data_IF_738250677409
#
_entry.id   IF_738250677409
#
_cell.length_a   1.000
_cell.length_b   1.000
_cell.length_c   1.000
_cell.angle_alpha   90.00
_cell.angle_beta   90.00
_cell.angle_gamma   90.00
#
_symmetry.space_group_name_H-M   'P 1'
#
loop_
_entity.id
_entity.type
_entity.pdbx_description
1 polymer ?
#
# COMPACT_ATOMS: atom_id res chain seq x y z
N UNK A 1 32.84 -5.10 59.93
CA UNK A 1 31.49 -5.54 59.34
C UNK A 1 30.58 -4.89 58.05
N UNK A 2 31.58 -3.57 57.19
CA UNK A 2 31.03 -3.37 56.33
C UNK A 2 31.11 -3.42 54.81
N UNK A 3 31.94 -4.59 54.85
CA UNK A 3 32.57 -5.15 52.92
C UNK A 3 31.70 -6.30 52.91
N UNK A 4 30.72 -6.73 53.04
CA UNK A 4 29.57 -7.89 52.85
C UNK A 4 28.15 -7.06 52.08
N UNK A 5 28.09 -5.96 52.08
CA UNK A 5 27.09 -5.67 51.47
C UNK A 5 28.20 -4.51 49.79
N UNK A 6 29.22 -3.96 50.20
CA UNK A 6 30.03 -3.10 48.85
C UNK A 6 30.24 -4.43 48.37
N UNK A 7 30.49 -5.34 48.07
CA UNK A 7 31.25 -6.37 47.38
C UNK A 7 29.84 -6.79 46.43
N UNK A 8 28.79 -7.44 46.95
CA UNK A 8 27.66 -7.46 45.68
C UNK A 8 27.11 -6.33 45.42
N UNK A 9 26.61 -5.25 45.85
CA UNK A 9 26.66 -3.56 45.25
C UNK A 9 27.75 -3.50 43.75
N UNK A 10 28.99 -3.86 44.45
CA UNK A 10 29.77 -3.05 43.25
C UNK A 10 29.60 -4.25 41.54
N UNK A 11 29.87 -5.83 42.27
CA UNK A 11 29.29 -6.51 41.32
C UNK A 11 28.34 -6.28 40.15
N UNK A 12 27.10 -5.99 41.04
CA UNK A 12 25.91 -5.48 40.02
C UNK A 12 26.30 -4.11 39.31
N UNK A 13 26.88 -2.97 39.84
CA UNK A 13 27.58 -1.90 39.08
C UNK A 13 27.86 -2.13 37.67
N UNK A 14 29.46 -3.08 38.10
CA UNK A 14 29.84 -3.68 36.95
C UNK A 14 29.09 -3.91 36.01
N UNK A 15 27.76 -5.44 36.44
CA UNK A 15 27.51 -5.82 35.56
C UNK A 15 26.16 -5.19 34.71
N UNK A 16 25.73 -4.20 35.69
CA UNK A 16 25.06 -2.94 34.81
C UNK A 16 25.53 -2.02 33.92
N UNK A 17 27.03 -1.44 34.29
CA UNK A 17 27.70 -0.57 33.58
C UNK A 17 28.05 -1.31 32.14
N UNK A 18 28.92 -2.20 32.10
CA UNK A 18 28.68 -3.11 30.90
C UNK A 18 27.59 -3.32 30.06
N UNK A 19 26.87 -3.89 30.58
CA UNK A 19 25.44 -3.98 29.68
C UNK A 19 24.87 -2.94 29.07
N UNK A 20 24.71 -1.61 30.11
CA UNK A 20 24.68 -0.60 29.40
C UNK A 20 25.53 -0.35 27.97
N UNK A 21 27.15 -0.04 28.20
CA UNK A 21 28.24 0.44 27.17
C UNK A 21 27.63 -1.01 25.65
N UNK A 22 27.44 -2.21 26.24
CA UNK A 22 27.68 -3.24 24.87
C UNK A 22 25.99 -2.77 24.82
N UNK A 23 24.76 -2.79 25.10
CA UNK A 23 23.58 -2.13 24.66
C UNK A 23 23.63 -0.64 23.65
N UNK A 24 24.24 0.12 24.30
CA UNK A 24 24.50 1.35 23.47
C UNK A 24 25.45 1.35 22.33
N UNK A 25 26.79 0.30 22.10
CA UNK A 25 27.30 0.05 20.77
C UNK A 25 27.19 -0.96 20.19
N UNK A 26 25.87 -1.84 20.72
CA UNK A 26 25.19 -2.64 19.95
C UNK A 26 23.83 -2.03 19.35
N UNK A 27 23.01 -1.18 19.63
CA UNK A 27 22.45 -0.30 19.14
C UNK A 27 22.43 0.72 18.32
N UNK A 28 23.77 1.29 18.57
CA UNK A 28 24.49 2.26 17.54
C UNK A 28 25.18 1.96 16.28
N UNK A 29 25.44 0.24 16.15
CA UNK A 29 25.99 -0.49 15.22
C UNK A 29 24.84 -0.86 14.55
N UNK A 30 23.78 -1.77 15.11
CA UNK A 30 22.82 -1.74 13.86
C UNK A 30 22.00 -1.15 13.54
N UNK A 31 22.00 0.55 14.59
CA UNK A 31 21.24 1.74 13.68
C UNK A 31 22.39 2.18 12.58
N UNK A 32 23.62 2.12 12.49
CA UNK A 32 24.76 2.64 11.31
C UNK A 32 24.74 1.28 10.09
N UNK A 33 24.29 0.07 10.20
CA UNK A 33 23.86 -0.47 9.18
C UNK A 33 23.06 -0.90 8.77
N UNK A 34 21.83 -0.02 9.39
CA UNK A 34 20.51 0.30 8.89
C UNK A 34 20.65 1.57 8.02
N UNK A 35 21.15 2.36 8.51
CA UNK A 35 21.37 3.61 7.62
C UNK A 35 22.42 3.28 6.07
N UNK A 36 22.83 2.29 6.11
CA UNK A 36 24.22 2.46 5.36
C UNK A 36 22.99 1.23 4.01
N UNK A 37 21.92 1.16 3.36
CA UNK A 37 21.33 0.67 2.87
C UNK A 37 21.13 1.67 1.68
N UNK A 38 20.61 0.92 0.27
CA UNK A 38 20.88 2.24 -0.68
C UNK A 38 19.25 1.96 -0.49
N UNK A 39 18.60 3.68 -0.97
CA UNK A 39 17.41 4.12 -0.91
C UNK A 39 16.42 3.10 -1.55
N UNK A 40 15.04 2.72 -1.39
CA UNK A 40 13.85 1.55 -1.83
C UNK A 40 13.68 2.35 -3.13
N UNK A 41 13.35 3.71 -3.54
CA UNK A 41 12.87 4.92 -4.30
C UNK A 41 14.01 5.19 -5.19
N UNK A 42 14.56 5.61 -5.84
CA UNK A 42 15.48 6.83 -6.72
C UNK A 42 15.25 8.10 -6.38
N UNK A 43 15.99 8.78 -6.48
CA UNK A 43 15.92 10.01 -5.72
C UNK A 43 15.05 10.85 -6.85
N UNK A 44 14.43 12.20 -6.24
CA UNK A 44 12.64 12.10 -6.43
C UNK A 44 12.85 13.93 -7.19
N UNK A 45 12.79 13.76 -8.57
CA UNK A 45 13.32 14.93 -9.59
C UNK A 45 11.94 15.93 -9.37
N UNK A 46 10.80 15.87 -9.15
CA UNK A 46 9.99 16.30 -9.07
C UNK A 46 9.43 17.51 -7.76
N UNK A 47 10.14 16.94 -6.74
CA UNK A 47 10.63 17.06 -5.11
C UNK A 47 11.82 18.16 -5.40
N UNK A 48 12.95 18.32 -6.06
CA UNK A 48 13.88 18.21 -6.30
C UNK A 48 13.86 19.97 -6.93
N UNK A 49 13.13 19.62 -8.11
CA UNK A 49 12.58 20.80 -8.98
C UNK A 49 11.93 21.31 -7.79
N UNK A 50 11.06 21.24 -7.21
CA UNK A 50 9.94 21.84 -6.38
C UNK A 50 10.89 23.10 -5.45
N UNK A 51 11.94 22.32 -5.12
CA UNK A 51 12.85 23.15 -3.78
C UNK A 51 13.91 23.62 -4.32
N UNK A 52 14.03 23.61 -5.48
CA UNK A 52 15.25 24.47 -6.80
C UNK A 52 14.17 25.70 -6.96
N UNK A 53 13.04 25.69 -7.20
CA UNK A 53 11.73 26.99 -7.65
C UNK A 53 11.86 27.31 -6.18
N UNK A 54 11.51 27.25 -5.13
CA UNK A 54 11.49 28.07 -3.67
C UNK A 54 13.01 28.30 -3.34
N UNK A 55 13.55 28.08 -3.70
CA UNK A 55 15.05 28.37 -3.53
C UNK A 55 15.74 29.32 -3.91
N UNK A 56 15.08 29.94 -5.58
CA UNK A 56 15.29 30.52 -6.12
C UNK A 56 15.37 32.28 -5.88
N UNK A 57 16.36 32.79 -6.02
CA UNK A 57 16.53 34.48 -5.72
C UNK A 57 15.58 35.11 -7.09
N UNK A 58 15.33 34.47 -7.95
CA UNK A 58 14.43 35.32 -8.59
C UNK A 58 12.87 35.30 -8.04
N UNK A 59 11.77 35.98 -7.82
CA UNK A 59 10.14 35.63 -7.62
C UNK A 59 9.84 34.82 -8.31
N UNK A 60 9.38 33.55 -8.42
CA UNK A 60 8.61 32.95 -8.39
C UNK A 60 6.90 33.07 -8.61
N UNK A 61 6.14 32.97 -9.47
CA UNK A 61 5.46 32.58 -9.61
C UNK A 61 4.46 31.88 -8.63
N UNK A 62 3.21 32.15 -7.63
CA UNK A 62 2.50 31.37 -6.98
C UNK A 62 1.87 29.74 -7.75
N UNK A 63 1.08 30.42 -8.88
CA UNK A 63 0.59 29.22 -10.31
C UNK A 63 2.21 28.24 -10.02
N UNK A 64 3.21 28.53 -10.48
CA UNK A 64 3.95 27.71 -10.64
C UNK A 64 4.35 26.84 -9.41
N UNK A 65 4.38 27.19 -8.88
CA UNK A 65 4.87 26.57 -7.25
C UNK A 65 3.43 25.68 -6.68
N UNK A 66 2.66 26.17 -7.17
CA UNK A 66 1.26 25.33 -6.94
C UNK A 66 1.13 24.28 -7.83
N UNK A 67 1.86 24.51 -9.39
CA UNK A 67 1.42 23.43 -10.46
C UNK A 67 3.07 22.58 -10.41
N UNK A 68 3.89 22.87 -9.74
CA UNK A 68 5.06 22.27 -9.49
C UNK A 68 4.65 21.09 -7.72
N UNK A 69 3.97 21.49 -6.68
CA UNK A 69 3.64 20.59 -6.01
C UNK A 69 2.69 19.87 -6.29
N UNK A 70 1.51 19.98 -7.03
CA UNK A 70 1.12 19.37 -7.75
C UNK A 70 1.27 17.74 -8.37
N UNK A 71 2.51 17.89 -8.96
CA UNK A 71 3.15 17.39 -9.89
C UNK A 71 4.27 16.36 -9.39
N UNK A 72 4.65 17.10 -7.74
CA UNK A 72 5.24 16.06 -6.55
C UNK A 72 4.35 15.48 -5.90
N UNK A 73 3.26 15.62 -5.77
CA UNK A 73 1.68 14.65 -5.83
C UNK A 73 1.80 13.35 -6.05
N UNK A 74 1.37 13.95 -7.95
CA UNK A 74 1.44 13.01 -8.71
C UNK A 74 2.39 11.82 -8.43
N UNK A 75 3.97 12.33 -8.26
CA UNK A 75 4.90 11.49 -8.58
C UNK A 75 4.77 10.75 -7.03
N UNK A 76 4.52 10.85 -6.34
CA UNK A 76 4.45 10.18 -5.04
C UNK A 76 3.19 9.47 -4.94
N UNK A 77 2.10 9.89 -5.60
CA UNK A 77 1.01 9.00 -5.78
C UNK A 77 1.30 7.25 -6.67
N UNK A 78 2.21 7.90 -7.66
CA UNK A 78 2.36 6.79 -8.62
C UNK A 78 3.89 5.87 -7.66
N UNK A 79 4.32 6.63 -6.75
CA UNK A 79 4.96 5.59 -5.35
C UNK A 79 3.99 4.73 -4.96
N UNK A 80 3.03 5.43 -4.29
CA UNK A 80 2.28 4.88 -3.14
C UNK A 80 1.69 3.01 -4.22
N UNK A 81 1.63 3.28 -5.22
CA UNK A 81 0.85 2.19 -6.02
C UNK A 81 1.76 1.28 -5.92
N UNK A 82 2.88 1.50 -6.70
CA UNK A 82 4.26 0.41 -6.78
C UNK A 82 4.47 -0.08 -5.44
N UNK A 83 4.71 0.35 -3.84
CA UNK A 83 4.48 0.41 -3.02
C UNK A 83 3.66 -0.88 -2.58
N UNK A 84 1.98 -0.58 -2.57
CA UNK A 84 1.42 -1.27 -2.44
C UNK A 84 1.16 -2.47 -2.80
N UNK A 85 1.81 -1.89 -4.46
CA UNK A 85 1.57 -3.57 -5.18
C UNK A 85 2.89 -4.92 -5.36
N UNK A 86 3.94 -3.88 -4.49
CA UNK A 86 4.92 -4.86 -4.08
C UNK A 86 4.78 -5.14 -2.46
N UNK A 87 4.25 -4.54 -1.61
CA UNK A 87 3.83 -5.02 -0.30
C UNK A 87 3.35 -6.74 -0.27
N UNK A 88 2.30 -6.27 -1.21
CA UNK A 88 1.67 -8.01 -1.35
C UNK A 88 2.43 -9.09 -1.82
N UNK A 89 3.48 -8.99 -2.68
CA UNK A 89 4.26 -9.56 -3.92
C UNK A 89 5.41 -10.36 -1.86
N UNK A 90 6.14 -8.73 -1.59
CA UNK A 90 6.80 -9.10 -0.84
C UNK A 90 6.78 -10.21 0.57
N UNK A 91 5.39 -9.74 0.73
CA UNK A 91 4.70 -10.40 2.10
C UNK A 91 4.54 -11.89 2.16
N UNK A 92 4.20 -12.39 0.59
CA UNK A 92 3.89 -13.64 -0.07
C UNK A 92 5.38 -14.49 -0.36
N UNK A 93 6.14 -13.54 -0.73
CA UNK A 93 8.18 -14.14 -0.47
C UNK A 93 8.77 -14.54 0.62
N UNK A 94 8.05 -13.53 1.20
CA UNK A 94 9.00 -13.74 2.60
C UNK A 94 8.46 -14.91 3.69
N UNK A 95 7.09 -14.68 3.96
CA UNK A 95 6.36 -15.74 4.74
C UNK A 95 7.21 -17.69 3.59
N UNK A 96 7.19 -17.38 2.49
CA UNK A 96 8.12 -18.74 1.67
C UNK A 96 9.68 -18.99 1.74
N UNK A 97 10.07 -17.88 3.19
CA UNK A 97 11.36 -17.60 2.85
C UNK A 97 12.75 -17.39 1.86
N UNK A 98 11.71 -17.00 1.09
CA UNK A 98 12.74 -16.39 -0.25
C UNK A 98 12.97 -15.14 -0.28
N UNK A 99 13.17 -14.16 0.73
CA UNK A 99 13.60 -13.19 0.91
C UNK A 99 13.68 -12.96 2.64
N UNK A 100 15.04 -12.26 2.84
CA UNK A 100 15.33 -12.20 4.27
C UNK A 100 14.69 -10.94 4.69
N UNK A 101 14.75 -11.14 6.26
CA UNK A 101 14.39 -9.90 7.19
C UNK A 101 14.96 -8.27 6.75
N UNK A 102 16.12 -8.31 6.53
CA UNK A 102 16.66 -6.87 6.63
C UNK A 102 15.57 -5.94 4.98
N UNK A 103 15.43 -7.17 4.11
CA UNK A 103 14.54 -6.66 2.54
C UNK A 103 13.09 -5.74 3.55
N UNK A 104 12.73 -6.96 4.39
CA UNK A 104 11.46 -6.26 4.95
C UNK A 104 11.64 -5.06 5.63
N UNK A 105 12.34 -5.10 6.38
CA UNK A 105 12.92 -3.87 7.14
C UNK A 105 13.35 -2.77 6.63
N UNK A 106 14.17 -2.94 4.98
CA UNK A 106 13.89 -1.87 4.11
C UNK A 106 13.06 -1.39 3.43
N UNK A 107 12.17 -2.10 3.27
CA UNK A 107 10.52 -1.90 2.51
C UNK A 107 9.97 -0.93 3.40
N UNK A 108 9.69 -1.43 5.24
CA UNK A 108 9.19 -0.50 6.04
C UNK A 108 9.79 0.78 6.14
N UNK A 109 11.01 0.74 6.10
CA UNK A 109 11.53 1.99 6.15
C UNK A 109 11.25 2.84 4.90
N UNK A 110 10.91 2.25 3.79
CA UNK A 110 10.58 3.46 2.75
C UNK A 110 8.92 3.46 2.59
N UNK A 111 8.19 3.01 3.21
CA UNK A 111 7.22 3.11 3.78
C UNK A 111 7.00 4.22 4.81
N UNK A 112 7.65 4.28 5.49
CA UNK A 112 7.07 5.50 6.89
C UNK A 112 7.87 6.81 5.77
N UNK A 113 9.32 6.78 5.26
CA UNK A 113 9.73 7.63 4.14
C UNK A 113 8.68 8.06 3.24
N UNK A 114 7.64 7.52 2.44
CA UNK A 114 6.82 8.28 1.68
C UNK A 114 5.45 8.51 2.36
N UNK A 115 5.17 8.02 3.79
CA UNK A 115 4.38 8.54 4.69
C UNK A 115 4.75 9.86 5.23
N UNK A 116 5.92 10.46 5.60
CA UNK A 116 6.40 11.61 5.98
C UNK A 116 6.37 12.55 4.67
N UNK A 117 6.73 12.53 3.39
CA UNK A 117 6.85 12.80 2.00
C UNK A 117 4.80 13.11 2.26
N UNK A 118 4.42 12.27 1.85
CA UNK A 118 2.62 12.84 2.42
C UNK A 118 2.36 13.72 3.16
N UNK A 119 2.88 13.40 4.24
CA UNK A 119 2.09 14.89 5.47
C UNK A 119 2.99 16.14 5.17
N UNK A 120 4.16 15.99 4.56
CA UNK A 120 4.96 17.23 4.00
C UNK A 120 4.55 17.88 3.25
N UNK A 121 3.90 17.24 2.09
CA UNK A 121 2.68 17.85 1.01
C UNK A 121 1.80 18.56 1.31
N UNK A 122 0.85 17.86 2.24
CA UNK A 122 -0.52 17.86 2.78
C UNK A 122 -0.37 19.57 3.75
N UNK A 123 0.48 19.66 4.26
CA UNK A 123 0.90 20.28 5.04
C UNK A 123 1.85 22.12 3.88
N UNK A 124 2.51 21.50 3.10
CA UNK A 124 2.80 22.56 1.96
C UNK A 124 1.29 23.18 1.55
N UNK A 125 0.69 22.11 0.89
CA UNK A 125 -0.86 22.73 0.19
C UNK A 125 -1.74 23.16 1.70
N UNK A 126 -1.53 22.78 2.40
CA UNK A 126 -2.44 23.78 3.47
C UNK A 126 -2.12 25.38 3.46
N UNK A 127 -0.26 25.66 3.41
CA UNK A 127 0.18 26.79 3.75
C UNK A 127 -0.38 27.66 2.49
N UNK A 128 -0.45 26.90 0.88
CA UNK A 128 -0.79 27.87 -0.04
C UNK A 128 -2.12 28.11 -0.65
N UNK A 129 -3.03 27.62 0.53
CA UNK A 129 -4.21 27.54 0.80
C UNK A 129 -5.23 26.37 1.63
N UNK A 130 -5.85 27.27 2.79
CA UNK A 130 -6.21 26.38 3.49
C UNK A 130 -7.54 25.11 2.69
N UNK A 131 -7.87 24.38 3.37
CA UNK A 131 -8.48 22.98 2.75
C UNK A 131 -7.62 22.62 1.36
N UNK A 132 -7.00 23.12 1.03
CA UNK A 132 -6.29 22.22 -0.26
C UNK A 132 -4.93 20.97 -0.09
N UNK A 133 -4.90 21.22 1.22
CA UNK A 133 -4.41 19.52 1.39
C UNK A 133 -4.96 18.29 1.43
N UNK A 134 -6.16 18.62 1.72
CA UNK A 134 -7.53 17.19 2.07
C UNK A 134 -7.79 16.88 0.60
N UNK A 135 -7.50 17.81 -0.04
CA UNK A 135 -7.84 17.57 -2.21
C UNK A 135 -6.83 17.31 -2.78
N UNK A 136 -5.46 17.64 -2.46
CA UNK A 136 -4.29 17.62 -3.61
C UNK A 136 -3.97 16.19 -3.41
N UNK A 137 -4.74 14.91 -3.21
CA UNK A 137 -4.10 13.83 -3.25
C UNK A 137 -5.18 13.47 -4.06
N UNK A 138 -6.46 13.80 -4.29
CA UNK A 138 -7.22 13.21 -4.61
C UNK A 138 -6.99 13.82 -6.82
N UNK A 139 -7.09 14.89 -6.42
CA UNK A 139 -6.46 15.57 -7.71
C UNK A 139 -5.02 15.21 -8.76
N UNK A 140 -4.31 14.62 -7.67
CA UNK A 140 -3.22 13.82 -8.00
C UNK A 140 -3.29 12.65 -8.79
N UNK A 141 -4.30 11.79 -7.75
CA UNK A 141 -4.55 10.74 -8.16
C UNK A 141 -5.15 10.73 -9.69
N UNK A 142 -6.87 11.20 -10.10
CA UNK A 142 -6.98 11.74 -11.12
C UNK A 142 -5.85 12.17 -12.46
N UNK A 143 -4.81 12.94 -12.04
CA UNK A 143 -3.83 13.25 -12.82
C UNK A 143 -2.90 12.11 -13.14
N UNK A 144 -2.72 10.62 -12.43
CA UNK A 144 -1.79 10.04 -12.21
C UNK A 144 -2.71 8.86 -13.25
N UNK A 145 -3.62 8.98 -13.19
CA UNK A 145 -4.69 7.85 -13.86
C UNK A 145 -4.73 8.46 -15.38
N UNK A 146 -5.19 9.77 -15.50
CA UNK A 146 -4.87 10.46 -17.14
C UNK A 146 -3.95 10.07 -17.73
N UNK A 147 -2.48 10.66 -16.97
CA UNK A 147 -1.54 10.60 -17.49
C UNK A 147 -1.09 8.42 -17.67
N UNK A 148 -1.01 7.70 -16.92
CA UNK A 148 -0.89 6.11 -17.14
C UNK A 148 -2.19 5.92 -18.68
N UNK A 149 -3.57 6.58 -18.64
CA UNK A 149 -3.99 6.28 -19.58
C UNK A 149 -3.14 7.20 -20.99
N UNK A 150 -3.34 7.83 -21.19
CA UNK A 150 -2.43 8.78 -22.17
C UNK A 150 -1.10 7.54 -22.92
N UNK A 151 -0.25 7.70 -21.41
CA UNK A 151 1.08 6.68 -21.84
C UNK A 151 0.81 5.46 -22.94
N UNK A 152 -0.52 5.10 -22.15
CA UNK A 152 -0.80 3.11 -22.69
C UNK A 152 -1.18 3.87 -24.01
N UNK A 153 -2.31 4.27 -24.42
CA UNK A 153 -3.03 4.94 -25.77
C UNK A 153 -1.53 5.54 -26.88
N UNK A 154 -0.56 6.26 -26.15
CA UNK A 154 0.33 6.78 -27.14
C UNK A 154 1.21 6.25 -27.61
N UNK A 155 1.35 4.77 -26.78
CA UNK A 155 2.13 3.68 -27.31
C UNK A 155 1.27 2.24 -27.72
N UNK A 156 0.43 2.83 -27.96
CA UNK A 156 -0.62 1.39 -29.41
C UNK A 156 -0.16 1.47 -30.50
N UNK A 157 0.33 2.90 -31.03
CA UNK A 157 0.90 2.93 -32.61
C UNK A 157 2.40 2.17 -32.79
N UNK A 158 3.21 2.25 -31.84
CA UNK A 158 4.56 1.63 -31.79
C UNK A 158 4.39 -0.22 -31.00
N UNK A 159 3.62 -0.34 -30.25
CA UNK A 159 3.02 -1.62 -30.09
C UNK A 159 2.63 -2.64 -31.31
N UNK A 160 1.47 -2.00 -32.27
CA UNK A 160 0.98 -2.19 -33.49
C UNK A 160 2.23 -2.27 -34.16
N UNK A 161 3.26 -1.41 -35.04
CA UNK A 161 4.11 -1.51 -35.69
C UNK A 161 5.32 -2.33 -35.37
N UNK A 162 5.09 -2.52 -34.15
CA UNK A 162 6.53 -3.81 -33.43
C UNK A 162 5.79 -5.48 -33.67
N UNK A 163 4.50 -5.67 -33.45
CA UNK A 163 3.63 -6.79 -34.21
C UNK A 163 3.85 -7.15 -35.51
N UNK A 164 3.09 -6.39 -36.07
CA UNK A 164 2.95 -6.10 -37.44
C UNK A 164 4.75 -6.22 -38.29
N UNK A 165 6.00 -5.86 -37.64
CA UNK A 165 6.84 -6.39 -38.15
C UNK A 165 7.40 -7.86 -37.50
N UNK A 166 6.92 -7.76 -36.36
CA UNK A 166 6.85 -9.80 -36.44
C UNK A 166 6.37 -10.54 -36.92
N UNK A 167 5.00 -10.25 -37.68
CA UNK A 167 4.24 -10.74 -38.06
C UNK A 167 4.66 -11.28 -39.10
N UNK A 168 4.99 -10.38 -39.80
CA UNK A 168 5.92 -10.10 -41.36
C UNK A 168 6.71 -10.88 -41.41
N UNK A 169 7.84 -10.99 -40.43
CA UNK A 169 9.22 -11.82 -40.04
C UNK A 169 8.34 -13.60 -40.04
N UNK A 170 7.79 -13.62 -38.77
CA UNK A 170 6.96 -14.79 -39.10
C UNK A 170 6.25 -15.38 -40.27
N UNK A 171 5.49 -14.34 -41.00
CA UNK A 171 5.27 -15.01 -42.69
C UNK A 171 6.30 -15.39 -43.42
N UNK A 172 7.49 -14.55 -43.29
CA UNK A 172 8.58 -14.67 -44.10
C UNK A 172 9.61 -15.54 -43.61
N UNK A 173 9.67 -16.18 -42.56
CA UNK A 173 10.67 -17.19 -42.55
C UNK A 173 9.48 -18.66 -41.90
N UNK A 174 8.63 -18.38 -41.81
CA UNK A 174 7.28 -19.98 -41.30
C UNK A 174 6.44 -19.54 -42.09
N UNK A 175 6.39 -20.06 -43.16
CA UNK A 175 5.42 -20.09 -44.30
C UNK A 175 4.50 -21.67 -43.66
N UNK A 176 3.76 -22.04 -43.53
CA UNK A 176 2.64 -23.12 -43.65
C UNK A 176 3.29 -23.88 -43.01
N UNK A 177 2.98 -23.64 -40.97
CA UNK A 177 2.70 -24.47 -40.36
C UNK A 177 0.84 -24.48 -39.91
N UNK A 178 0.21 -25.18 -40.22
CA UNK A 178 -1.30 -24.55 -39.90
C UNK A 178 -1.49 -24.82 -38.50
N UNK A 179 -2.03 -23.45 -38.23
CA UNK A 179 -2.18 -23.22 -36.88
C UNK A 179 -3.24 -24.18 -36.39
N UNK A 180 -3.13 -25.17 -35.41
CA UNK A 180 -4.19 -26.30 -34.96
C UNK A 180 -5.01 -25.56 -34.46
N UNK A 181 -6.16 -26.25 -34.87
CA UNK A 181 -7.48 -26.67 -34.53
C UNK A 181 -8.04 -24.98 -34.17
N UNK A 182 -8.86 -23.84 -34.74
CA UNK A 182 -9.93 -22.86 -34.16
C UNK A 182 -11.04 -24.13 -34.15
N UNK A 183 -11.37 -24.03 -32.50
CA UNK A 183 -12.50 -25.07 -31.59
C UNK A 183 -14.07 -24.61 -32.23
N UNK A 184 -13.98 -25.43 -33.16
CA UNK A 184 -15.43 -24.94 -33.99
C UNK A 184 -16.23 -25.96 -33.36
N UNK A 185 -17.65 -26.70 -33.73
CA UNK A 185 -18.22 -27.22 -32.35
C UNK A 185 -17.99 -28.61 -33.72
N UNK A 186 -18.26 -29.85 -32.73
CA UNK A 186 -18.12 -30.82 -33.55
C UNK A 186 -19.49 -31.68 -33.52
N UNK A 187 -19.98 -31.97 -34.81
CA UNK A 187 -21.21 -32.42 -35.35
C UNK A 187 -21.77 -34.15 -34.26
N UNK A 188 -23.03 -33.91 -33.66
CA UNK A 188 -23.59 -34.92 -33.28
C UNK A 188 -24.10 -35.77 -34.35
N UNK A 189 -23.54 -36.86 -34.44
CA UNK A 189 -23.96 -37.71 -35.42
C UNK A 189 -24.81 -39.33 -33.99
N UNK A 190 -25.89 -39.80 -34.55
CA UNK A 190 -27.09 -40.97 -33.86
C UNK A 190 -26.25 -41.51 -34.27
N UNK A 191 -25.99 -42.81 -32.76
CA UNK A 191 -26.48 -44.29 -32.76
C UNK A 191 -26.68 -45.06 -31.07
N UNK A 192 -26.84 -46.59 -31.04
CA UNK A 192 -28.26 -46.41 -30.40
C UNK A 192 -28.64 -46.81 -29.06
N UNK A 193 -29.62 -47.29 -28.48
CA UNK A 193 -30.29 -47.46 -27.21
C UNK A 193 -30.05 -48.66 -26.48
N UNK A 194 -29.25 -49.24 -25.58
CA UNK A 194 -29.35 -50.01 -24.64
C UNK A 194 -29.32 -50.00 -23.54
N UNK A 195 -30.33 -50.55 -22.67
CA UNK A 195 -30.93 -50.71 -21.53
C UNK A 195 -29.91 -50.68 -20.09
N UNK A 196 -30.69 -50.08 -19.08
CA UNK A 196 -29.79 -49.47 -17.51
C UNK A 196 -30.75 -50.33 -16.98
N UNK A 197 -29.80 -51.54 -15.89
CA UNK A 197 -30.42 -52.11 -14.25
C UNK A 197 -29.42 -51.96 -13.78
N UNK A 198 -30.04 -52.25 -12.15
CA UNK A 198 -29.71 -51.37 -11.58
C UNK A 198 -28.71 -52.44 -10.40
N UNK A 199 -28.16 -52.01 -9.16
CA UNK A 199 -27.48 -52.49 -7.87
C UNK A 199 -26.94 -51.59 -6.72
N UNK A 200 -28.38 -51.52 -6.01
CA UNK A 200 -28.95 -51.35 -4.62
C UNK A 200 -27.50 -50.93 -3.84
N UNK A 201 -28.25 -49.71 -3.13
CA UNK A 201 -28.27 -49.42 -1.88
C UNK A 201 -27.36 -49.25 0.07
N UNK A 202 -27.77 -49.22 0.55
CA UNK A 202 -28.99 -48.22 1.34
C UNK A 202 -28.55 -46.67 1.90
N UNK A 203 -30.00 -46.13 1.95
CA UNK A 203 -30.21 -45.64 3.05
C UNK A 203 -29.59 -44.33 3.90
N UNK A 204 -30.46 -43.26 4.43
CA UNK A 204 -31.57 -42.38 4.51
C UNK A 204 -31.73 -40.99 5.18
N UNK A 205 -32.60 -40.32 5.84
CA UNK A 205 -33.45 -39.49 4.81
C UNK A 205 -33.53 -38.08 5.34
N UNK A 206 -33.90 -37.27 4.57
CA UNK A 206 -34.29 -35.90 5.09
C UNK A 206 -34.19 -34.52 4.99
N UNK A 207 -34.87 -33.53 4.12
CA UNK A 207 -36.01 -33.17 4.02
C UNK A 207 -36.14 -31.49 3.23
N UNK A 208 -37.16 -31.30 2.29
CA UNK A 208 -37.17 -30.67 1.71
C UNK A 208 -36.82 -29.08 1.82
N UNK A 209 -37.23 -28.15 1.44
CA UNK A 209 -37.47 -27.73 -0.47
C UNK A 209 -37.30 -26.57 -1.09
N UNK A 210 -37.77 -26.20 -2.00
CA UNK A 210 -37.87 -25.22 -3.31
C UNK A 210 -37.07 -23.90 -2.87
N UNK A 211 -36.76 -23.37 -4.27
CA UNK A 211 -37.40 -23.33 -5.05
C UNK A 211 -36.42 -22.12 -5.89
N UNK A 212 -36.75 -21.92 -7.65
CA UNK A 212 -35.56 -21.19 -8.11
C UNK A 212 -35.76 -20.06 -8.24
N UNK A 213 -34.74 -19.32 -9.09
CA UNK A 213 -34.90 -18.28 -9.90
C UNK A 213 -33.52 -17.12 -9.66
N UNK A 214 -33.02 -17.32 -10.59
CA UNK A 214 -31.60 -16.50 -11.49
C UNK A 214 -32.47 -15.29 -11.87
N UNK A 215 -32.10 -13.99 -12.44
CA UNK A 215 -31.05 -13.16 -13.07
C UNK A 215 -30.55 -12.46 -11.99
N UNK A 216 -29.01 -11.90 -12.73
CA UNK A 216 -27.77 -11.22 -12.32
C UNK A 216 -28.61 -8.85 -13.21
N UNK A 217 -27.53 -8.02 -12.81
CA UNK A 217 -26.59 -8.00 -12.64
C UNK A 217 -26.01 -6.69 -11.74
N UNK A 218 -24.62 -6.55 -11.51
CA UNK A 218 -23.83 -5.22 -11.41
C UNK A 218 -24.00 -4.45 -10.08
N UNK A 219 -22.28 -3.90 -9.31
CA UNK A 219 -22.62 -3.69 -8.13
C UNK A 219 -21.46 -3.72 -7.13
N UNK A 220 -19.99 -3.42 -7.79
CA UNK A 220 -18.60 -3.96 -7.10
C UNK A 220 -18.77 -2.36 -6.54
N UNK A 221 -19.24 -2.89 -5.01
CA UNK A 221 -18.61 -1.47 -3.13
C UNK A 221 -17.52 -2.43 -2.78
N UNK A 222 -16.47 -1.29 -3.40
CA UNK A 222 -15.29 -2.11 -1.88
C UNK A 222 -15.41 -0.53 -1.34
N UNK A 223 -15.59 -0.90 -0.29
CA UNK A 223 -15.82 0.60 0.89
C UNK A 223 -14.47 0.00 1.41
N UNK A 224 -13.89 1.01 1.81
CA UNK A 224 -12.64 0.80 2.96
C UNK A 224 -12.95 1.45 4.08
N UNK A 225 -13.49 0.82 5.38
CA UNK A 225 -13.49 1.22 6.45
C UNK A 225 -12.16 2.34 6.88
N UNK A 226 -12.53 3.13 7.01
CA UNK A 226 -11.71 4.61 7.97
C UNK A 226 -11.88 4.46 9.78
N UNK A 227 -11.36 3.82 10.57
CA UNK A 227 -11.54 4.05 11.97
C UNK A 227 -10.81 5.19 12.56
N UNK A 228 -11.66 6.97 12.59
CA UNK A 228 -11.54 7.51 12.99
C UNK A 228 -12.30 8.41 13.65
N UNK A 229 -11.11 8.64 15.47
CA UNK A 229 -12.78 8.91 16.38
C UNK A 229 -12.62 10.27 16.37
N UNK A 230 -13.91 10.98 16.39
CA UNK A 230 -14.29 11.75 17.32
C UNK A 230 -15.54 11.75 18.41
N UNK A 231 -15.59 12.01 19.41
CA UNK A 231 -15.02 13.40 20.14
C UNK A 231 -17.01 13.65 20.60
N UNK A 232 -17.22 13.92 22.08
CA UNK A 232 -18.22 13.91 22.96
C UNK A 232 -19.34 15.03 22.75
N UNK A 233 -20.51 14.44 23.14
CA UNK A 233 -21.70 15.80 23.39
C UNK A 233 -22.87 14.98 24.17
N UNK A 234 -23.88 15.12 24.99
CA UNK A 234 -23.79 15.67 26.51
C UNK A 234 -24.46 15.86 27.51
N UNK A 235 -23.93 15.61 29.37
CA UNK A 235 -25.50 15.82 29.95
C UNK A 235 -26.33 14.73 30.25
N UNK A 236 -27.57 15.01 31.75
CA UNK A 236 -27.15 16.22 32.53
C UNK A 236 -26.70 15.12 33.91
N UNK A 237 -26.32 16.28 35.15
CA UNK A 237 -26.98 16.20 36.54
C UNK A 237 -27.38 15.38 37.63
N UNK A 238 -26.48 15.40 38.64
CA UNK A 238 -27.55 15.33 40.32
C UNK A 238 -26.21 16.22 41.27
N UNK A 239 -27.14 16.96 41.68
CA UNK A 239 -26.73 17.65 42.52
C UNK A 239 -25.88 17.25 44.02
N UNK A 240 -24.56 18.37 44.44
CA UNK A 240 -24.65 18.51 46.03
C UNK A 240 -24.75 20.39 46.42
N UNK A 241 -24.93 20.28 47.32
CA UNK A 241 -25.54 21.51 48.01
C UNK A 241 -24.49 21.79 49.02
N UNK A 242 -23.54 22.63 48.46
CA UNK A 242 -22.59 23.54 50.07
C UNK A 242 -22.77 24.36 50.40
N UNK A 243 -23.61 24.88 51.78
CA UNK A 243 -23.15 25.95 52.61
C UNK A 243 -23.74 26.34 54.15
N UNK A 244 -23.40 26.60 54.69
CA UNK A 244 -23.26 27.32 55.80
C UNK A 244 -22.54 26.84 57.06
N UNK A 245 -21.72 27.85 57.62
CA UNK A 245 -21.46 28.72 58.64
C UNK A 245 -21.99 28.49 59.58
N UNK A 246 -21.20 28.13 60.86
CA UNK A 246 -21.21 28.30 62.40
C UNK A 246 -19.82 28.38 62.83
N UNK A 247 -19.77 29.27 63.63
CA UNK A 247 -18.48 29.46 64.30
C UNK A 247 -18.92 29.68 66.01
N UNK A 248 -17.61 29.64 67.35
CA UNK A 248 -16.98 30.09 68.09
C UNK A 248 -18.33 28.79 69.17
N UNK A 249 -17.24 28.23 69.70
CA UNK A 249 -16.64 28.34 71.11
C UNK A 249 -15.37 28.19 71.60
#
# INVERSE_FOLDING_TARGET
MATSLIVPLAYITVLVTSLAIFSRVYRRRRAVAKTSFEPWFPAHPTRDIYITLLSSPSPVPDSLLKSALLVRATADVRRIWRLRDDKAALTSLHQRGLIGDDTMERFAAAEKELEAEIVDVVQEAHSFRQGWGGMIFATATEMAQAEKTRETVMNIPKIKAMEDKRQALRAKYLPDIPASSTVTGLPIAPSPPISSTPSRQPSAPGSGSDEASAPSPAGVSSAIPLSGTTSATSTPSKNTPGKKKKGKK
#
